data_IF_971609732568
#
_entry.id   IF_971609732568
#
_cell.length_a   1.000
_cell.length_b   1.000
_cell.length_c   1.000
_cell.angle_alpha   90.00
_cell.angle_beta   90.00
_cell.angle_gamma   90.00
#
_symmetry.space_group_name_H-M   'P 1'
#
loop_
_entity.id
_entity.type
_entity.pdbx_description
1 polymer ?
#
# COMPACT_ATOMS: atom_id res chain seq x y z
N UNK A 1 14.43 0.97 -24.94
CA UNK A 1 15.78 1.21 -24.50
C UNK A 1 15.75 3.14 -23.88
N UNK A 2 15.22 4.38 -24.75
CA UNK A 2 15.67 4.82 -24.35
C UNK A 2 14.96 5.63 -23.14
N UNK A 3 13.89 4.84 -22.90
CA UNK A 3 12.76 5.38 -21.60
C UNK A 3 13.92 4.66 -20.31
N UNK A 4 13.54 3.44 -20.68
CA UNK A 4 14.24 2.52 -19.73
C UNK A 4 16.36 3.19 -19.22
N UNK A 5 16.54 3.79 -20.22
CA UNK A 5 18.06 4.30 -19.76
C UNK A 5 17.69 5.61 -19.21
N UNK A 6 16.69 6.25 -19.26
CA UNK A 6 15.91 7.58 -18.86
C UNK A 6 15.16 7.55 -17.24
N UNK A 7 14.77 6.46 -16.95
CA UNK A 7 14.45 6.26 -15.95
C UNK A 7 15.60 5.32 -15.08
N UNK A 8 16.43 4.82 -15.29
CA UNK A 8 17.59 4.56 -14.96
C UNK A 8 18.77 5.49 -14.61
N UNK A 9 19.03 6.21 -15.53
CA UNK A 9 19.73 7.53 -14.82
C UNK A 9 19.04 8.38 -13.96
N UNK A 10 17.35 8.72 -13.78
CA UNK A 10 17.04 9.19 -13.05
C UNK A 10 17.06 8.70 -11.47
N UNK A 11 16.80 7.16 -11.73
CA UNK A 11 17.27 6.52 -10.59
C UNK A 11 18.29 7.02 -10.02
N UNK A 12 19.22 6.61 -10.53
CA UNK A 12 20.53 6.52 -10.01
C UNK A 12 21.33 8.03 -9.80
N UNK A 13 20.87 9.20 -10.35
CA UNK A 13 21.04 10.32 -9.99
C UNK A 13 20.36 10.64 -8.81
N UNK A 14 18.94 10.41 -8.61
CA UNK A 14 18.12 10.64 -7.16
C UNK A 14 18.79 9.42 -5.98
N UNK A 15 19.62 7.83 -6.38
CA UNK A 15 20.18 7.11 -5.09
C UNK A 15 21.41 8.02 -5.29
N UNK A 16 22.05 8.80 -5.88
CA UNK A 16 23.55 9.05 -5.41
C UNK A 16 23.20 10.34 -4.77
N UNK A 17 22.15 11.24 -4.41
CA UNK A 17 21.74 12.33 -3.47
C UNK A 17 21.59 11.38 -1.60
N UNK A 18 22.69 11.14 -1.72
CA UNK A 18 23.58 11.30 0.06
C UNK A 18 22.57 11.64 1.14
N UNK A 19 22.05 12.85 0.93
CA UNK A 19 21.58 13.55 2.07
C UNK A 19 20.02 13.36 2.03
N UNK A 20 19.05 13.27 1.09
CA UNK A 20 17.68 12.50 1.36
C UNK A 20 17.05 11.52 1.20
N UNK A 21 16.67 10.31 1.63
CA UNK A 21 16.02 9.25 1.24
C UNK A 21 14.90 9.56 0.19
N UNK A 22 15.22 8.87 -0.93
CA UNK A 22 14.47 9.26 -2.13
C UNK A 22 13.12 8.49 -2.30
N UNK A 23 12.06 9.21 -2.15
CA UNK A 23 10.90 8.96 -1.84
C UNK A 23 10.18 9.68 -3.22
N UNK A 24 9.23 9.01 -3.70
CA UNK A 24 8.48 9.52 -5.25
C UNK A 24 7.29 8.83 -5.75
N UNK A 25 6.31 9.77 -5.32
CA UNK A 25 5.22 8.66 -6.31
C UNK A 25 5.29 8.07 -7.66
N UNK A 26 4.74 7.36 -7.90
CA UNK A 26 4.93 7.03 -9.84
C UNK A 26 4.33 8.62 -10.68
N UNK A 27 3.33 8.94 -10.12
CA UNK A 27 2.68 9.82 -10.91
C UNK A 27 3.28 10.86 -10.71
N UNK A 28 3.79 11.62 -9.92
CA UNK A 28 4.87 12.54 -9.43
C UNK A 28 6.23 12.47 -10.45
N UNK A 29 6.53 11.57 -10.69
CA UNK A 29 7.84 10.75 -11.62
C UNK A 29 7.46 11.23 -12.65
N UNK A 30 6.14 10.58 -13.40
CA UNK A 30 5.65 10.94 -14.81
C UNK A 30 5.42 12.54 -14.99
N UNK A 31 5.18 13.05 -14.23
CA UNK A 31 5.42 14.44 -14.62
C UNK A 31 6.75 15.09 -14.48
N UNK A 32 7.23 14.64 -13.58
CA UNK A 32 8.92 14.74 -14.04
C UNK A 32 9.61 14.68 -15.07
N UNK A 33 9.02 13.70 -15.87
CA UNK A 33 9.72 12.97 -16.98
C UNK A 33 8.79 14.22 -18.10
N UNK A 34 8.04 14.84 -18.17
CA UNK A 34 7.43 15.62 -19.51
C UNK A 34 8.05 16.98 -19.42
N UNK A 35 9.11 16.20 -19.52
CA UNK A 35 10.23 17.71 -20.63
C UNK A 35 9.91 17.11 -22.04
N UNK A 36 10.43 18.46 -22.87
CA UNK A 36 10.15 18.25 -23.91
C UNK A 36 10.59 17.39 -25.30
N UNK A 37 11.93 16.96 -24.50
CA UNK A 37 12.69 15.60 -25.24
C UNK A 37 12.48 14.07 -24.85
N UNK A 38 11.79 14.00 -23.94
CA UNK A 38 11.16 12.74 -23.72
C UNK A 38 9.64 12.57 -23.43
N UNK A 39 8.67 13.61 -23.92
CA UNK A 39 7.57 13.73 -23.45
C UNK A 39 6.84 13.02 -24.90
N UNK A 40 7.76 12.43 -26.17
CA UNK A 40 6.81 12.02 -26.96
C UNK A 40 7.27 10.37 -27.06
N UNK A 41 7.59 9.83 -25.83
CA UNK A 41 7.66 8.80 -25.57
C UNK A 41 7.36 8.41 -24.01
N UNK A 42 6.80 9.19 -23.33
CA UNK A 42 5.62 9.52 -21.94
C UNK A 42 4.77 10.22 -22.06
N UNK A 43 3.82 8.81 -23.16
CA UNK A 43 2.23 9.86 -23.50
C UNK A 43 1.39 8.96 -22.09
N UNK A 44 1.60 7.86 -21.52
CA UNK A 44 0.25 7.36 -20.51
C UNK A 44 1.35 6.79 -19.36
N UNK A 45 0.36 7.09 -18.32
CA UNK A 45 1.42 6.99 -17.15
C UNK A 45 1.99 5.41 -17.05
N UNK A 46 0.92 4.11 -17.24
CA UNK A 46 1.66 3.14 -17.62
C UNK A 46 3.20 2.36 -18.27
N UNK A 47 3.17 3.22 -19.40
CA UNK A 47 4.95 3.55 -19.88
C UNK A 47 5.84 3.55 -18.61
N UNK A 48 5.36 4.71 -17.67
CA UNK A 48 6.63 4.38 -17.10
C UNK A 48 6.44 3.45 -15.59
N UNK A 49 5.20 3.16 -15.41
CA UNK A 49 4.65 2.11 -14.42
C UNK A 49 5.40 0.76 -15.26
N UNK A 50 5.21 0.47 -16.22
CA UNK A 50 5.80 -1.07 -17.01
C UNK A 50 7.65 -0.72 -17.09
N UNK A 51 8.20 0.34 -16.98
CA UNK A 51 9.38 0.82 -17.19
C UNK A 51 9.96 0.42 -15.69
N UNK A 52 9.62 1.17 -14.38
CA UNK A 52 9.72 1.02 -13.38
C UNK A 52 9.67 -0.60 -12.95
N UNK A 53 8.59 -1.14 -12.86
CA UNK A 53 8.73 -2.81 -13.02
C UNK A 53 9.80 -3.49 -13.40
N UNK A 54 9.93 -3.11 -14.72
CA UNK A 54 11.33 -3.53 -14.97
C UNK A 54 12.47 -3.74 -14.35
N UNK A 55 12.84 -2.50 -14.59
CA UNK A 55 13.65 -2.20 -13.45
C UNK A 55 13.86 -3.29 -12.31
N UNK A 56 12.53 -3.06 -11.44
CA UNK A 56 12.79 -3.18 -10.65
C UNK A 56 13.01 -5.16 -10.58
N UNK A 57 12.39 -5.66 -11.72
CA UNK A 57 12.16 -7.03 -11.64
C UNK A 57 13.70 -7.50 -11.91
N UNK A 58 14.86 -6.46 -12.79
CA UNK A 58 16.14 -6.77 -13.49
C UNK A 58 17.06 -6.57 -11.92
N UNK A 59 16.58 -5.91 -10.76
CA UNK A 59 17.35 -5.80 -9.54
C UNK A 59 16.70 -6.78 -8.43
N UNK A 60 15.46 -7.65 -8.84
CA UNK A 60 15.31 -8.64 -7.94
C UNK A 60 14.84 -7.78 -6.56
N UNK A 61 14.01 -6.69 -6.97
CA UNK A 61 13.73 -5.89 -5.88
C UNK A 61 12.25 -5.27 -6.12
N UNK A 62 11.59 -5.00 -5.41
CA UNK A 62 10.48 -4.38 -5.32
C UNK A 62 10.75 -2.58 -5.47
N UNK A 63 9.51 -1.80 -6.26
CA UNK A 63 9.65 -0.68 -6.64
C UNK A 63 9.81 0.11 -5.34
N UNK A 64 9.15 -0.02 -4.23
CA UNK A 64 8.95 0.90 -3.35
C UNK A 64 10.83 0.59 -2.42
N UNK A 65 11.25 -0.43 -2.88
CA UNK A 65 12.55 -0.62 -2.20
C UNK A 65 14.50 0.33 -3.24
N UNK A 66 13.22 0.71 -4.66
CA UNK A 66 13.93 1.97 -5.61
C UNK A 66 13.64 3.11 -5.02
N UNK A 67 12.84 3.69 -4.10
CA UNK A 67 11.91 5.02 -3.43
C UNK A 67 10.67 4.99 -4.09
N UNK A 68 9.88 4.09 -5.10
CA UNK A 68 8.65 4.58 -5.66
C UNK A 68 7.58 4.45 -4.58
N UNK A 69 7.12 4.83 -4.16
CA UNK A 69 6.09 5.00 -2.55
C UNK A 69 4.65 5.23 -3.45
N UNK A 70 3.79 4.47 -2.91
CA UNK A 70 2.14 4.68 -3.52
C UNK A 70 1.36 5.47 -2.14
N UNK A 71 0.68 6.84 -2.35
CA UNK A 71 -0.02 7.40 -1.16
C UNK A 71 -0.96 6.26 -1.43
N UNK A 72 -1.15 5.75 0.60
CA UNK A 72 -2.36 5.09 0.83
C UNK A 72 -3.99 5.72 0.75
N UNK A 73 -4.85 5.29 0.27
CA UNK A 73 -5.81 5.34 0.25
C UNK A 73 -6.64 4.25 1.15
N UNK A 74 -6.36 3.65 1.73
CA UNK A 74 -6.59 2.31 2.65
C UNK A 74 -7.12 2.71 4.10
N UNK A 75 -7.45 2.16 4.51
CA UNK A 75 -8.25 2.73 6.40
C UNK A 75 -8.02 1.73 6.99
N UNK A 76 -8.07 1.82 8.34
CA UNK A 76 -8.20 0.50 9.20
C UNK A 76 -9.11 0.85 10.54
N UNK A 77 -9.59 -0.32 11.12
CA UNK A 77 -10.32 0.42 12.52
C UNK A 77 -10.33 -1.46 13.08
N UNK A 78 -10.39 -1.08 14.31
CA UNK A 78 -10.32 -2.32 15.42
C UNK A 78 -8.91 -2.02 16.08
N UNK A 79 -9.25 -3.25 17.44
CA UNK A 79 -7.89 -3.15 17.92
C UNK A 79 -6.75 -3.35 17.75
N UNK A 80 -6.22 -2.68 17.30
CA UNK A 80 -4.31 -2.70 16.81
C UNK A 80 -3.51 -1.62 17.45
N UNK A 81 -2.34 -1.98 17.70
CA UNK A 81 -1.12 -1.23 18.38
C UNK A 81 -0.19 -1.46 17.08
N UNK A 82 0.25 -0.49 16.12
CA UNK A 82 1.48 -0.97 15.34
C UNK A 82 2.76 -0.10 15.82
N UNK A 83 3.71 -0.52 15.96
CA UNK A 83 5.24 0.10 16.73
C UNK A 83 6.22 0.35 15.16
N UNK A 84 6.40 1.77 15.27
CA UNK A 84 7.60 1.84 14.47
C UNK A 84 8.83 2.28 15.23
N UNK A 85 9.99 1.55 14.84
CA UNK A 85 11.08 1.81 15.71
C UNK A 85 10.75 1.64 17.61
N UNK A 86 11.89 2.65 18.11
CA UNK A 86 11.50 2.84 19.63
C UNK A 86 10.49 3.79 20.24
N UNK A 87 9.85 4.89 18.68
CA UNK A 87 9.34 6.04 19.56
C UNK A 87 8.22 6.13 19.02
N UNK A 88 7.37 5.52 17.48
CA UNK A 88 6.75 5.89 17.24
C UNK A 88 5.84 4.73 17.28
N UNK A 89 4.31 5.19 18.12
CA UNK A 89 3.31 3.94 18.02
C UNK A 89 1.94 4.73 17.28
N UNK A 90 1.39 3.61 15.90
CA UNK A 90 0.05 4.05 15.70
C UNK A 90 -1.20 3.28 16.62
N UNK A 91 -2.07 3.87 17.13
CA UNK A 91 -3.05 3.15 17.41
C UNK A 91 -4.16 2.98 16.53
N UNK A 92 -5.10 1.74 16.47
CA UNK A 92 -5.82 1.96 16.00
C UNK A 92 -7.31 1.80 16.92
N UNK A 93 -7.99 2.14 17.27
CA UNK A 93 -9.70 1.77 18.01
C UNK A 93 -10.87 0.87 17.43
N UNK A 94 -11.61 0.58 17.88
CA UNK A 94 -12.71 -0.66 17.61
C UNK A 94 -13.88 0.81 16.65
N UNK A 95 -13.95 1.87 17.23
CA UNK A 95 -15.09 3.19 16.94
C UNK A 95 -14.50 4.01 15.93
N UNK A 96 -13.20 4.67 15.46
CA UNK A 96 -12.45 5.06 14.47
C UNK A 96 -11.84 4.41 13.35
N UNK A 97 -11.62 5.28 12.02
CA UNK A 97 -11.07 4.15 11.30
C UNK A 97 -9.89 5.67 11.15
N UNK A 98 -8.25 4.85 10.63
CA UNK A 98 -7.22 5.43 10.19
C UNK A 98 -6.79 5.47 9.44
N UNK A 99 -5.99 5.88 8.16
CA UNK A 99 -5.30 5.60 6.92
C UNK A 99 -4.31 4.23 7.38
N UNK A 100 -4.26 3.54 6.49
CA UNK A 100 -3.24 2.51 6.02
C UNK A 100 -1.79 3.08 6.46
N UNK A 101 -0.56 3.28 7.08
CA UNK A 101 0.53 3.52 7.03
C UNK A 101 1.13 3.63 5.68
N UNK A 102 1.61 5.00 4.85
CA UNK A 102 2.22 4.91 3.60
C UNK A 102 3.68 3.92 3.72
N UNK A 103 4.44 4.14 4.66
CA UNK A 103 5.61 2.82 4.94
C UNK A 103 5.69 2.00 5.78
N UNK A 104 5.94 0.63 5.31
CA UNK A 104 5.62 -0.52 7.04
C UNK A 104 6.80 -0.88 6.89
N UNK A 105 8.14 -0.76 5.97
CA UNK A 105 9.33 -1.69 6.58
C UNK A 105 10.01 -1.08 7.90
N UNK A 106 9.47 -0.28 8.77
CA UNK A 106 10.36 0.12 10.03
C UNK A 106 9.08 -0.36 10.92
N UNK A 107 8.36 -1.26 10.51
CA UNK A 107 7.64 -1.89 11.69
C UNK A 107 8.23 -2.95 12.05
N UNK A 108 8.93 -2.60 13.82
CA UNK A 108 9.44 -3.46 14.67
C UNK A 108 8.28 -4.53 15.44
N UNK A 109 7.31 -4.13 15.82
CA UNK A 109 6.32 -5.07 16.64
C UNK A 109 4.75 -4.67 16.31
N UNK A 110 3.83 -5.30 16.46
CA UNK A 110 2.05 -5.54 16.36
C UNK A 110 1.77 -6.11 17.34
N UNK A 111 0.49 -5.79 18.12
CA UNK A 111 -0.59 -5.91 18.97
C UNK A 111 -1.49 -5.89 19.08
N UNK A 112 -2.05 -6.74 18.96
CA UNK A 112 -4.18 -6.34 18.88
C UNK A 112 -4.40 -8.25 19.41
N UNK A 113 -5.63 -7.94 20.15
CA UNK A 113 -6.62 -8.78 20.87
C UNK A 113 -7.75 -9.19 19.89
N UNK A 114 -7.57 -8.87 18.36
CA UNK A 114 -8.52 -9.01 17.64
C UNK A 114 -8.02 -10.81 17.39
N UNK A 115 -9.72 -11.28 16.60
CA UNK A 115 -9.42 -12.94 16.50
C UNK A 115 -9.35 -12.94 14.56
N UNK A 116 -9.18 -11.98 14.48
CA UNK A 116 -9.05 -12.07 12.29
C UNK A 116 -9.22 -10.40 11.92
N UNK A 117 -8.80 -10.33 10.87
CA UNK A 117 -8.69 -9.50 9.95
C UNK A 117 -9.87 -9.56 8.92
N UNK A 118 -10.93 -8.41 8.83
CA UNK A 118 -11.82 -8.80 8.07
C UNK A 118 -11.79 -7.36 6.53
N UNK A 119 -11.34 -8.08 5.27
CA UNK A 119 -10.89 -7.12 4.17
C UNK A 119 -12.41 -6.86 3.47
N UNK A 120 -12.79 -5.32 3.76
CA UNK A 120 -14.12 -5.00 3.19
C UNK A 120 -13.80 -4.53 1.67
N UNK A 121 -14.28 -4.81 0.59
CA UNK A 121 -14.13 -4.14 -0.59
C UNK A 121 -14.73 -2.39 -1.00
N UNK A 122 -15.66 -1.94 -0.39
CA UNK A 122 -16.52 -1.08 -0.67
C UNK A 122 -16.35 -0.18 0.80
N UNK A 123 -16.20 1.06 0.23
CA UNK A 123 -15.90 2.45 1.51
C UNK A 123 -17.40 2.11 2.36
N UNK A 124 -18.10 2.40 1.52
CA UNK A 124 -19.80 2.33 2.39
C UNK A 124 -19.98 1.25 3.09
N UNK A 125 -19.49 -0.12 2.62
CA UNK A 125 -19.90 -1.17 3.29
C UNK A 125 -19.41 -0.91 4.97
N UNK A 126 -17.81 -0.82 4.32
CA UNK A 126 -16.79 -0.37 5.57
C UNK A 126 -17.08 0.59 6.51
N UNK A 127 -17.63 1.62 6.73
CA UNK A 127 -18.22 2.36 6.87
C UNK A 127 -19.43 2.30 7.78
N UNK A 128 -20.32 1.69 7.14
CA UNK A 128 -21.39 0.90 7.57
C UNK A 128 -21.29 0.19 8.70
N UNK A 129 -20.04 -1.10 8.50
CA UNK A 129 -20.00 -1.90 9.72
C UNK A 129 -19.41 -1.56 11.12
N UNK A 130 -18.58 -0.68 10.66
CA UNK A 130 -18.18 0.71 12.27
C UNK A 130 -18.76 1.00 12.54
N UNK A 131 -19.90 1.70 12.04
CA UNK A 131 -21.28 2.43 12.64
C UNK A 131 -22.45 1.49 13.30
N UNK A 132 -22.07 0.48 13.18
CA UNK A 132 -22.73 -1.20 13.56
C UNK A 132 -21.84 -1.93 14.70
N UNK A 133 -20.55 -0.92 15.08
CA UNK A 133 -19.76 -1.71 16.22
C UNK A 133 -19.62 -2.83 15.90
N UNK A 134 -19.35 -3.44 14.67
CA UNK A 134 -18.75 -4.72 13.66
C UNK A 134 -17.13 -4.69 14.74
N UNK A 135 -16.08 -4.15 14.81
CA UNK A 135 -14.74 -4.80 14.94
C UNK A 135 -14.50 -5.03 16.53
N UNK A 136 -15.55 -4.40 17.68
CA UNK A 136 -15.90 -4.34 18.95
C UNK A 136 -16.97 -5.86 19.02
N UNK A 137 -17.95 -5.90 18.67
CA UNK A 137 -18.68 -7.25 18.51
C UNK A 137 -17.95 -8.29 18.21
N UNK A 138 -17.28 -7.96 17.14
CA UNK A 138 -17.06 -9.43 16.46
C UNK A 138 -14.99 -9.63 16.78
N UNK A 139 -14.75 -9.14 17.72
CA UNK A 139 -13.07 -8.68 18.15
C UNK A 139 -12.58 -8.64 17.12
N UNK A 140 -12.78 -7.98 16.30
CA UNK A 140 -11.97 -8.11 14.61
C UNK A 140 -11.40 -6.89 14.40
N UNK A 141 -10.66 -6.41 13.31
CA UNK A 141 -9.88 -5.39 12.44
C UNK A 141 -10.08 -5.49 11.26
N UNK A 142 -11.10 -4.52 10.73
CA UNK A 142 -11.76 -3.81 9.41
C UNK A 142 -10.55 -3.46 8.73
N UNK A 143 -10.22 -3.60 7.74
CA UNK A 143 -9.56 -3.04 6.36
C UNK A 143 -10.16 -2.89 4.90
N UNK A 144 -10.26 -1.97 4.83
CA UNK A 144 -10.74 -1.53 3.50
C UNK A 144 -9.36 -0.44 1.90
N UNK A 145 -9.47 -1.38 1.16
CA UNK A 145 -8.82 -1.11 0.05
C UNK A 145 -9.11 0.28 -0.58
N UNK A 146 -10.64 0.70 -0.68
CA UNK A 146 -12.08 1.21 -1.24
C UNK A 146 -11.84 0.83 -3.04
N UNK A 147 -12.29 -0.38 -3.42
CA UNK A 147 -11.99 -1.07 -4.29
C UNK A 147 -10.51 -1.70 -4.16
N UNK A 148 -9.84 -1.59 -5.69
CA UNK A 148 -8.92 -2.42 -5.58
C UNK A 148 -7.82 -2.00 -4.31
N UNK A 149 -6.89 -2.60 -3.77
CA UNK A 149 -6.19 -2.01 -2.91
C UNK A 149 -4.40 -1.76 -3.59
N UNK A 150 -4.37 -0.73 -3.00
CA UNK A 150 -2.65 0.11 -3.13
C UNK A 150 -1.82 -0.72 -2.55
N UNK A 151 -0.38 -0.56 -2.78
CA UNK A 151 0.79 -1.29 -2.45
C UNK A 151 0.74 -1.37 -0.71
N UNK A 152 0.54 -0.34 -0.31
CA UNK A 152 0.69 -0.14 1.25
C UNK A 152 -0.55 -0.68 1.95
N UNK A 153 -1.34 -0.89 1.69
CA UNK A 153 -2.79 -1.88 1.74
C UNK A 153 -2.46 -3.15 2.00
N UNK A 154 -2.42 -3.87 0.77
CA UNK A 154 -1.70 -5.01 0.88
C UNK A 154 -0.85 -5.46 1.62
N UNK A 155 0.54 -4.91 1.58
CA UNK A 155 1.63 -5.08 2.34
C UNK A 155 1.46 -5.09 3.78
N UNK A 156 0.37 -4.15 4.39
CA UNK A 156 -0.24 -3.82 5.85
C UNK A 156 -0.82 -5.58 5.98
N UNK A 157 -2.38 -5.81 5.26
CA UNK A 157 -2.68 -7.48 5.52
C UNK A 157 -1.85 -8.01 5.40
N UNK A 158 -0.75 -7.63 5.11
CA UNK A 158 0.38 -9.47 4.73
C UNK A 158 1.01 -9.10 5.49
N UNK A 159 1.16 -8.08 6.33
CA UNK A 159 2.22 -8.05 7.81
C UNK A 159 1.41 -8.60 8.82
N UNK A 160 0.02 -8.11 8.69
CA UNK A 160 -0.63 -8.13 10.07
C UNK A 160 -1.04 -10.47 10.15
N UNK A 161 -0.73 -10.79 9.01
CA UNK A 161 -1.09 -12.37 8.11
C UNK A 161 0.64 -12.40 9.43
N UNK A 162 1.52 -12.05 8.55
CA UNK A 162 2.97 -12.70 9.33
C UNK A 162 3.23 -12.64 10.52
N UNK A 163 2.87 -11.58 10.68
CA UNK A 163 3.48 -10.70 12.18
C UNK A 163 2.79 -11.24 13.72
N UNK A 164 1.69 -11.10 13.08
CA UNK A 164 0.35 -11.83 14.46
C UNK A 164 -0.55 -12.84 13.96
N UNK A 165 -0.02 -13.45 12.71
CA UNK A 165 -1.16 -14.91 12.53
C UNK A 165 -2.28 -14.72 12.05
N UNK A 166 -2.63 -13.71 12.18
CA UNK A 166 -4.39 -13.28 11.79
C UNK A 166 -4.83 -13.97 10.61
N UNK A 167 -6.04 -14.51 10.71
CA UNK A 167 -6.91 -14.95 10.08
C UNK A 167 -7.49 -14.18 8.84
N UNK A 168 -7.41 -14.03 7.78
CA UNK A 168 -7.89 -13.20 6.47
C UNK A 168 -8.95 -13.47 5.99
N UNK A 169 -9.90 -12.77 6.08
CA UNK A 169 -10.97 -12.45 5.28
C UNK A 169 -11.61 -11.83 4.73
N UNK A 170 -11.90 -11.81 3.46
CA UNK A 170 -12.60 -11.26 2.36
C UNK A 170 -14.28 -10.78 1.95
N UNK A 171 -14.77 -9.65 2.48
CA UNK A 171 -16.08 -9.13 2.24
C UNK A 171 -15.86 -8.42 1.00
N UNK A 172 -16.29 -9.16 -0.32
CA UNK A 172 -16.28 -8.49 -1.76
C UNK A 172 -17.61 -8.63 -2.36
N UNK A 173 -17.90 -7.93 -3.02
CA UNK A 173 -18.98 -8.40 -4.37
C UNK A 173 -19.26 -9.75 -4.74
N UNK A 174 -20.56 -10.41 -5.21
CA UNK A 174 -20.80 -11.80 -5.71
C UNK A 174 -20.34 -11.88 -6.98
N UNK A 175 -19.14 -11.01 -7.58
CA UNK A 175 -18.93 -10.82 -9.38
C UNK A 175 -17.66 -11.04 -9.55
N UNK A 176 -17.30 -11.02 -11.04
CA UNK A 176 -15.83 -11.31 -10.92
C UNK A 176 -14.78 -10.18 -11.17
N UNK A 177 -15.80 -8.81 -10.58
CA UNK A 177 -14.90 -7.84 -9.88
C UNK A 177 -14.05 -8.03 -8.69
N UNK A 178 -15.04 -8.53 -7.88
CA UNK A 178 -15.17 -8.57 -6.37
C UNK A 178 -14.06 -9.72 -6.31
N UNK A 179 -13.75 -11.09 -6.89
CA UNK A 179 -13.03 -12.06 -7.10
C UNK A 179 -11.94 -11.71 -7.44
N UNK A 180 -11.62 -10.96 -8.60
CA UNK A 180 -10.18 -9.92 -8.74
C UNK A 180 -10.10 -8.95 -7.84
N UNK A 181 -10.36 -8.15 -7.31
CA UNK A 181 -9.73 -7.97 -5.76
C UNK A 181 -9.23 -7.94 -4.92
N UNK A 182 -10.00 -9.54 -4.70
CA UNK A 182 -9.69 -10.49 -3.60
C UNK A 182 -8.52 -11.45 -3.61
N UNK A 183 -8.51 -11.50 -4.82
CA UNK A 183 -7.05 -12.26 -5.51
C UNK A 183 -5.39 -11.23 -5.27
N UNK A 184 -5.98 -10.47 -5.73
CA UNK A 184 -4.68 -8.99 -5.59
C UNK A 184 -4.38 -9.05 -4.44
N UNK A 185 -4.93 -9.32 -2.93
CA UNK A 185 -4.48 -9.86 -1.59
C UNK A 185 -3.64 -11.17 -1.34
N UNK A 186 -3.53 -12.00 -2.47
CA UNK A 186 -2.61 -13.40 -2.15
C UNK A 186 -1.04 -12.93 -2.41
#
# INVERSE_FOLDING_TARGET
MRLMSYVHYNLLQNLNNVDDDFYCTKRAFFYSLKNEFIKRFVVKQGKVDWAINEISMLLECGPWELGFISTSKGLVAGDLSVYFGEEKVIHYEQRNYHAVPDVIANVTQVRTCAAYVLVVEKDSVFQKLLREECPSFNNCILVTGKGYPDIPTRMFVRMLSEKVQLPIYALVDANPHGFEIMCVYR
#
